data_IF_772390752630
#
_entry.id   IF_772390752630
#
_cell.length_a   1.000
_cell.length_b   1.000
_cell.length_c   1.000
_cell.angle_alpha   90.00
_cell.angle_beta   90.00
_cell.angle_gamma   90.00
#
_symmetry.space_group_name_H-M   'P 1'
#
loop_
_entity.id
_entity.type
_entity.pdbx_description
1 polymer ?
#
# COMPACT_ATOMS: atom_id res chain seq x y z
N UNK A 1 -20.59 35.58 -6.54
CA UNK A 1 -21.57 35.47 -7.41
C UNK A 1 -22.40 33.85 -7.26
N UNK A 2 -23.90 34.20 -7.31
CA UNK A 2 -25.08 32.56 -6.06
C UNK A 2 -25.34 32.53 -7.73
N UNK A 3 -25.00 30.82 -8.23
CA UNK A 3 -25.52 30.62 -9.73
C UNK A 3 -26.86 29.78 -9.33
N UNK A 4 -27.90 29.92 -10.09
CA UNK A 4 -29.10 28.87 -9.81
C UNK A 4 -28.49 27.13 -9.88
N UNK A 5 -29.02 26.76 -9.43
CA UNK A 5 -28.94 25.48 -9.46
C UNK A 5 -29.14 24.36 -10.37
N UNK A 6 -29.84 24.19 -11.01
CA UNK A 6 -29.75 24.46 -12.47
C UNK A 6 -28.83 25.03 -13.66
N UNK A 7 -28.22 25.92 -13.25
CA UNK A 7 -27.17 26.25 -14.32
C UNK A 7 -26.14 25.73 -14.54
N UNK A 8 -26.33 25.36 -15.53
CA UNK A 8 -24.66 24.45 -17.13
C UNK A 8 -23.61 25.11 -16.42
N UNK A 9 -23.26 25.96 -15.72
CA UNK A 9 -22.28 26.40 -15.15
C UNK A 9 -22.00 25.89 -13.95
N UNK A 10 -22.86 26.10 -13.05
CA UNK A 10 -22.26 25.39 -12.04
C UNK A 10 -22.13 24.20 -11.55
N UNK A 11 -22.89 23.04 -13.03
CA UNK A 11 -22.58 21.80 -12.83
C UNK A 11 -21.08 21.68 -13.43
N UNK A 12 -20.63 22.66 -14.44
CA UNK A 12 -19.26 22.01 -15.00
C UNK A 12 -18.21 22.41 -14.03
N UNK A 13 -18.60 23.65 -12.77
CA UNK A 13 -17.85 23.68 -11.57
C UNK A 13 -17.64 22.56 -10.48
N UNK A 14 -19.04 22.36 -10.27
CA UNK A 14 -19.20 21.54 -9.57
C UNK A 14 -18.24 19.81 -10.21
N UNK A 15 -18.34 19.28 -11.29
CA UNK A 15 -17.32 18.20 -12.31
C UNK A 15 -16.31 18.64 -11.62
N UNK A 16 -15.82 19.59 -12.14
CA UNK A 16 -14.12 19.91 -11.81
C UNK A 16 -13.58 19.25 -10.44
N UNK A 17 -14.71 20.32 -9.61
CA UNK A 17 -14.59 19.70 -8.00
C UNK A 17 -14.42 18.42 -7.52
N UNK A 18 -15.16 17.92 -8.17
CA UNK A 18 -15.56 16.19 -7.76
C UNK A 18 -14.54 15.69 -8.19
N UNK A 19 -13.92 15.99 -9.35
CA UNK A 19 -12.60 15.27 -9.80
C UNK A 19 -11.19 15.61 -8.92
N UNK A 20 -11.25 16.83 -9.08
CA UNK A 20 -10.12 17.27 -7.60
C UNK A 20 -10.33 16.64 -6.39
N UNK A 21 -11.38 16.55 -6.23
CA UNK A 21 -11.66 15.64 -4.82
C UNK A 21 -10.94 14.34 -4.52
N UNK A 22 -11.76 13.77 -5.72
CA UNK A 22 -11.52 11.88 -6.13
C UNK A 22 -10.17 11.96 -6.28
N UNK A 23 -9.20 12.77 -7.40
CA UNK A 23 -8.17 12.74 -7.02
C UNK A 23 -7.10 13.08 -6.08
N UNK A 24 -7.62 14.22 -4.92
CA UNK A 24 -6.80 14.30 -3.96
C UNK A 24 -6.67 12.65 -2.87
N UNK A 25 -8.22 12.16 -3.03
CA UNK A 25 -8.64 11.54 -1.98
C UNK A 25 -7.73 9.97 -2.49
N UNK A 26 -7.78 9.77 -4.04
CA UNK A 26 -6.90 8.78 -4.37
C UNK A 26 -5.28 8.71 -3.92
N UNK A 27 -4.68 10.11 -4.26
CA UNK A 27 -3.47 9.99 -4.15
C UNK A 27 -3.02 10.05 -2.28
N UNK A 28 -3.74 10.34 -1.54
CA UNK A 28 -3.41 10.05 -0.35
C UNK A 28 -3.95 8.73 0.27
N UNK A 29 -4.81 8.27 -0.42
CA UNK A 29 -5.08 6.58 0.31
C UNK A 29 -4.44 5.74 -0.81
N UNK A 30 -3.28 6.17 -2.11
CA UNK A 30 -2.13 5.54 -2.70
C UNK A 30 -0.87 5.63 -1.32
N UNK A 31 -0.65 7.05 -1.36
CA UNK A 31 0.45 7.09 -0.22
C UNK A 31 0.19 6.49 1.12
N UNK A 32 -1.03 6.47 1.62
CA UNK A 32 -1.43 6.06 2.98
C UNK A 32 -0.96 3.78 2.46
N UNK A 33 -1.60 3.50 1.71
CA UNK A 33 -1.18 2.36 1.54
C UNK A 33 0.35 1.86 1.04
N UNK A 34 0.82 2.89 0.24
CA UNK A 34 2.53 2.59 0.16
C UNK A 34 3.10 2.91 2.01
N UNK A 35 2.75 3.42 2.79
CA UNK A 35 3.51 3.68 3.96
C UNK A 35 2.63 2.32 4.86
N UNK A 36 1.71 2.53 5.10
CA UNK A 36 1.38 0.96 5.80
C UNK A 36 1.90 -0.38 5.43
N UNK A 37 2.33 -0.66 4.20
CA UNK A 37 2.96 -1.39 3.33
C UNK A 37 4.17 -2.06 3.89
N UNK A 38 5.21 -0.35 4.65
CA UNK A 38 5.97 -0.68 5.14
C UNK A 38 6.38 -1.03 6.41
N UNK A 39 4.93 -0.71 6.93
CA UNK A 39 5.46 -0.47 8.39
C UNK A 39 4.61 -2.01 8.98
N UNK A 40 4.32 -2.92 8.71
CA UNK A 40 3.78 -4.28 8.71
C UNK A 40 4.96 -5.44 8.82
N UNK A 41 6.02 -5.13 7.66
CA UNK A 41 6.84 -6.05 7.49
C UNK A 41 7.93 -5.61 8.64
N UNK A 42 8.15 -4.53 9.16
CA UNK A 42 9.32 -3.67 10.25
C UNK A 42 8.77 -4.64 11.40
N UNK A 43 7.52 -4.63 11.71
CA UNK A 43 6.92 -5.35 13.30
C UNK A 43 7.68 -6.91 13.20
N UNK A 44 7.81 -7.22 12.10
CA UNK A 44 8.72 -8.61 12.60
C UNK A 44 9.85 -8.92 12.97
N UNK A 45 9.85 -9.38 13.93
CA UNK A 45 11.35 -9.53 14.42
C UNK A 45 12.50 -9.99 13.52
N UNK A 46 13.57 -8.67 12.90
CA UNK A 46 14.96 -9.30 12.26
C UNK A 46 14.50 -9.29 10.84
N UNK A 47 13.73 -7.93 10.70
CA UNK A 47 12.84 -7.82 9.37
C UNK A 47 13.10 -6.22 9.45
N UNK A 48 14.19 -5.99 9.09
CA UNK A 48 14.88 -4.32 8.95
C UNK A 48 13.83 -3.45 7.75
N UNK A 49 13.93 -2.25 7.85
CA UNK A 49 14.20 -1.36 6.60
C UNK A 49 14.95 -1.96 5.16
N UNK A 50 15.91 -2.44 5.25
CA UNK A 50 16.80 -2.92 3.92
C UNK A 50 15.95 -4.15 3.46
N UNK A 51 15.55 -4.87 4.44
CA UNK A 51 14.91 -6.01 4.22
C UNK A 51 13.77 -6.19 3.72
N UNK A 52 12.95 -5.40 4.08
CA UNK A 52 11.17 -4.97 3.74
C UNK A 52 11.66 -4.13 2.55
N UNK A 53 12.34 -3.34 2.43
CA UNK A 53 13.20 -2.38 0.75
C UNK A 53 13.15 -3.80 -0.38
N UNK A 54 13.96 -4.36 0.19
CA UNK A 54 14.37 -6.09 -1.21
C UNK A 54 13.10 -6.52 -1.27
N UNK A 55 12.24 -7.22 -0.18
CA UNK A 55 11.39 -8.02 -0.19
C UNK A 55 9.91 -7.21 -1.10
N UNK A 56 10.06 -5.67 -0.76
CA UNK A 56 9.06 -4.94 -1.74
C UNK A 56 9.34 -5.08 -3.08
N UNK A 57 10.71 -4.76 -3.40
CA UNK A 57 11.48 -4.64 -4.76
C UNK A 57 11.45 -5.88 -5.55
N UNK A 58 11.07 -7.16 -4.99
CA UNK A 58 10.99 -8.40 -5.59
C UNK A 58 9.72 -8.23 -5.82
N UNK A 59 8.59 -8.40 -5.46
CA UNK A 59 7.34 -8.97 -5.05
C UNK A 59 6.42 -8.12 -5.25
N UNK A 60 7.06 -6.45 -5.43
CA UNK A 60 5.87 -5.80 -5.15
C UNK A 60 5.04 -5.07 -4.25
N UNK A 61 4.37 -5.82 -3.46
CA UNK A 61 3.23 -5.52 -2.42
C UNK A 61 3.38 -6.05 -1.45
N UNK A 62 3.63 -5.80 0.10
CA UNK A 62 3.19 -6.55 1.00
C UNK A 62 2.09 -8.00 0.80
N UNK A 63 1.26 -7.50 0.36
CA UNK A 63 -0.04 -8.35 -0.11
C UNK A 63 0.68 -9.76 -0.89
N UNK A 64 1.55 -9.66 -1.92
CA UNK A 64 2.68 -10.59 -2.36
C UNK A 64 3.86 -11.34 -1.36
N UNK A 65 3.78 -10.48 -0.83
CA UNK A 65 4.84 -10.81 0.51
C UNK A 65 4.12 -12.16 0.82
N UNK A 66 2.96 -11.78 1.69
CA UNK A 66 1.96 -12.65 2.50
C UNK A 66 1.78 -14.19 2.02
N UNK A 67 1.25 -13.67 0.35
CA UNK A 67 1.00 -14.85 -0.04
C UNK A 67 2.19 -15.76 -0.52
N UNK A 68 3.42 -15.15 -0.68
CA UNK A 68 4.97 -16.20 -1.32
C UNK A 68 5.10 -17.10 -0.33
N UNK A 69 5.50 -18.47 -0.33
CA UNK A 69 5.88 -19.31 -0.06
C UNK A 69 7.23 -19.23 0.69
N UNK A 70 7.19 -20.12 1.70
CA UNK A 70 8.83 -20.24 2.64
C UNK A 70 9.95 -20.15 1.70
N UNK A 71 9.52 -21.10 0.09
CA UNK A 71 10.70 -20.80 -0.86
C UNK A 71 11.30 -19.47 -1.19
N UNK A 72 10.01 -19.14 -2.25
CA UNK A 72 10.06 -17.82 -2.91
C UNK A 72 10.70 -16.71 -1.46
N UNK A 73 10.32 -16.62 -0.60
CA UNK A 73 10.89 -15.77 0.08
C UNK A 73 12.23 -15.79 0.68
N UNK A 74 12.60 -17.29 0.69
CA UNK A 74 14.29 -17.78 0.78
C UNK A 74 15.29 -16.90 -0.05
N UNK A 75 14.54 -17.03 -1.20
CA UNK A 75 15.51 -16.18 -2.74
C UNK A 75 15.48 -14.76 -2.27
N UNK A 76 14.91 -14.11 -1.44
CA UNK A 76 15.14 -12.63 -0.76
C UNK A 76 15.75 -12.30 0.36
N UNK A 77 15.20 -13.26 1.40
CA UNK A 77 15.58 -13.18 2.71
C UNK A 77 16.75 -14.50 3.22
N UNK A 78 17.01 -14.80 4.83
CA UNK A 78 17.43 -16.05 5.35
C UNK A 78 16.44 -16.71 5.67
N UNK A 79 16.61 -18.13 5.49
CA UNK A 79 15.62 -18.81 6.12
C UNK A 79 14.85 -18.28 7.03
N UNK A 80 16.08 -18.24 8.15
CA UNK A 80 14.98 -18.00 9.81
C UNK A 80 14.09 -16.38 9.43
N UNK A 81 14.65 -15.60 8.35
CA UNK A 81 13.77 -14.52 8.16
C UNK A 81 12.19 -15.19 7.58
N UNK A 82 12.63 -16.14 6.40
CA UNK A 82 11.77 -16.56 5.63
C UNK A 82 10.28 -17.14 6.64
N UNK A 83 10.79 -18.09 7.48
CA UNK A 83 10.08 -18.42 8.53
C UNK A 83 8.88 -17.93 9.08
N UNK A 84 10.15 -16.25 9.90
CA UNK A 84 9.24 -15.64 10.86
C UNK A 84 8.63 -14.84 9.87
N UNK A 85 8.54 -14.64 8.88
CA UNK A 85 7.56 -13.90 7.94
C UNK A 85 6.52 -14.59 7.75
N UNK A 86 6.48 -15.85 7.38
CA UNK A 86 5.25 -17.04 7.43
C UNK A 86 4.31 -17.22 8.12
N UNK A 87 5.57 -17.19 9.50
CA UNK A 87 4.57 -17.55 11.20
C UNK A 87 3.83 -16.37 11.35
N UNK A 88 4.27 -15.27 11.12
CA UNK A 88 3.69 -13.92 11.30
C UNK A 88 2.29 -13.81 10.70
N UNK A 89 2.39 -13.82 9.02
CA UNK A 89 1.26 -13.68 8.51
C UNK A 89 0.01 -15.25 8.67
N UNK A 90 0.36 -16.10 9.60
CA UNK A 90 -0.45 -17.15 9.65
C UNK A 90 -1.25 -17.08 11.18
N UNK A 91 -0.44 -16.23 11.89
CA UNK A 91 -1.22 -15.81 13.29
C UNK A 91 -1.68 -14.71 13.39
N UNK A 92 -2.15 -14.22 12.19
CA UNK A 92 -3.38 -12.86 11.73
C UNK A 92 -4.43 -13.30 11.13
#
# INVERSE_FOLDING_TARGET
VVLDHHSPVLHLVQLIRDEAHRFAVTFHRKRRQMRDRSTELMEIPGVGSRTTRRLLEHFGSVQAVKQADAAALSAVVTRNQAEAIVEHFRKI
#
